data_IF_881147229188
#
_entry.id   IF_881147229188
#
_cell.length_a   1.000
_cell.length_b   1.000
_cell.length_c   1.000
_cell.angle_alpha   90.00
_cell.angle_beta   90.00
_cell.angle_gamma   90.00
#
_symmetry.space_group_name_H-M   'P 1'
#
loop_
_entity.id
_entity.type
_entity.pdbx_description
1 polymer ?
#
# COMPACT_ATOMS: atom_id res chain seq x y z
N UNK A 1 24.09 6.28 -38.62
CA UNK A 1 23.54 5.00 -38.31
C UNK A 1 22.57 5.13 -36.77
N UNK A 2 22.84 6.50 -35.81
CA UNK A 2 22.59 5.82 -34.52
C UNK A 2 21.06 6.50 -34.77
N UNK A 3 19.99 7.40 -35.30
CA UNK A 3 18.98 7.74 -35.34
C UNK A 3 17.83 6.14 -35.49
N UNK A 4 18.32 5.51 -36.79
CA UNK A 4 17.75 4.53 -36.95
C UNK A 4 17.47 3.39 -36.10
N UNK A 5 18.83 3.28 -35.20
CA UNK A 5 18.80 2.24 -34.34
C UNK A 5 17.93 2.74 -32.71
N UNK A 6 17.27 3.91 -32.94
CA UNK A 6 16.28 4.45 -31.97
C UNK A 6 15.19 3.93 -32.08
N UNK A 7 14.91 4.38 -33.11
CA UNK A 7 13.51 3.81 -34.32
C UNK A 7 13.30 2.23 -33.88
N UNK A 8 14.24 1.50 -34.14
CA UNK A 8 14.17 0.04 -34.01
C UNK A 8 13.99 -0.51 -32.45
N UNK A 9 14.67 0.53 -31.55
CA UNK A 9 14.62 0.23 -30.20
C UNK A 9 12.88 0.99 -29.79
N UNK A 10 12.31 1.84 -30.37
CA UNK A 10 11.19 1.78 -29.88
C UNK A 10 9.99 1.14 -30.62
N UNK A 11 10.35 0.90 -31.97
CA UNK A 11 9.43 -0.13 -32.54
C UNK A 11 9.34 -1.51 -31.76
N UNK A 12 10.75 -1.86 -31.62
CA UNK A 12 10.54 -3.25 -30.38
C UNK A 12 9.62 -2.79 -29.16
N UNK A 13 9.99 -1.83 -28.26
CA UNK A 13 8.65 -2.01 -26.85
C UNK A 13 7.43 -1.84 -27.90
N UNK A 14 7.31 -1.23 -28.59
CA UNK A 14 5.71 -1.46 -29.70
C UNK A 14 5.23 -3.19 -30.00
N UNK A 15 6.04 -3.50 -30.35
CA UNK A 15 6.15 -4.78 -30.94
C UNK A 15 6.07 -6.05 -29.80
N UNK A 16 6.76 -5.92 -28.01
CA UNK A 16 6.79 -6.83 -27.03
C UNK A 16 5.10 -6.45 -26.24
N UNK A 17 4.28 -5.36 -27.10
CA UNK A 17 2.86 -5.33 -26.33
C UNK A 17 2.16 -6.29 -27.34
N UNK A 18 2.56 -7.08 -28.61
CA UNK A 18 1.27 -7.67 -29.31
C UNK A 18 1.20 -9.23 -29.18
N UNK A 19 1.85 -9.60 -27.82
CA UNK A 19 1.67 -11.05 -27.26
C UNK A 19 0.32 -11.02 -25.91
N UNK A 20 0.01 -9.48 -25.58
CA UNK A 20 -1.09 -9.67 -24.54
C UNK A 20 -2.08 -10.13 -25.18
N UNK A 21 -3.01 -10.92 -24.80
CA UNK A 21 -4.10 -11.89 -24.67
C UNK A 21 -5.19 -10.54 -25.03
N UNK A 22 -5.50 -10.77 -26.37
CA UNK A 22 -7.02 -9.62 -26.41
C UNK A 22 -8.31 -10.47 -26.10
N UNK A 23 -7.93 -10.37 -24.46
CA UNK A 23 -9.27 -10.58 -23.78
C UNK A 23 -9.65 -8.68 -23.82
N UNK A 24 -10.40 -8.54 -24.43
CA UNK A 24 -11.25 -6.86 -24.18
C UNK A 24 -10.74 -6.24 -23.32
N UNK A 25 -9.82 -5.68 -23.47
CA UNK A 25 -9.25 -4.76 -22.10
C UNK A 25 -9.90 -3.33 -22.46
N UNK A 26 -11.01 -3.37 -21.71
CA UNK A 26 -11.43 -1.84 -21.37
C UNK A 26 -10.11 -0.91 -20.79
N UNK A 27 -10.23 -0.25 -21.25
CA UNK A 27 -9.18 1.01 -20.78
C UNK A 27 -9.06 1.24 -19.10
N UNK A 28 -10.65 1.54 -18.93
CA UNK A 28 -10.84 1.45 -17.63
C UNK A 28 -11.28 0.25 -16.53
N UNK A 29 -9.51 0.26 -15.81
CA UNK A 29 -9.40 -0.89 -14.91
C UNK A 29 -7.91 -1.59 -15.12
N UNK A 30 -7.55 -1.24 -16.12
CA UNK A 30 -5.93 -1.70 -16.73
C UNK A 30 -5.06 -1.72 -15.19
N UNK A 31 -5.18 -0.53 -14.28
CA UNK A 31 -4.08 -0.24 -13.51
C UNK A 31 -4.86 -0.77 -12.15
N UNK A 32 -5.85 -1.41 -12.07
CA UNK A 32 -6.75 -1.98 -10.68
C UNK A 32 -6.35 -3.53 -11.04
N UNK A 33 -6.56 -4.47 -12.20
CA UNK A 33 -5.97 -5.42 -12.96
C UNK A 33 -4.41 -5.70 -12.64
N UNK A 34 -3.78 -4.78 -12.48
CA UNK A 34 -2.18 -4.74 -12.03
C UNK A 34 -2.45 -4.77 -10.74
N UNK A 35 -2.76 -4.12 -9.82
CA UNK A 35 -2.89 -3.95 -8.58
C UNK A 35 -3.25 -5.27 -7.93
N UNK A 36 -4.50 -5.64 -8.56
CA UNK A 36 -4.76 -6.80 -8.26
C UNK A 36 -4.29 -8.38 -8.32
N UNK A 37 -3.45 -8.26 -9.22
CA UNK A 37 -2.14 -9.85 -9.65
C UNK A 37 -1.14 -9.09 -8.64
N UNK A 38 -1.05 -7.92 -8.80
CA UNK A 38 0.25 -7.46 -7.24
C UNK A 38 -0.14 -8.50 -6.21
N UNK A 39 -1.22 -7.76 -5.87
CA UNK A 39 -1.80 -8.31 -4.38
C UNK A 39 -1.99 -10.19 -4.16
N UNK A 40 -2.77 -10.17 -5.17
CA UNK A 40 -2.85 -11.74 -5.38
C UNK A 40 -1.40 -12.80 -4.79
N UNK A 41 -0.12 -12.06 -5.90
CA UNK A 41 1.42 -12.63 -5.70
C UNK A 41 1.99 -12.31 -4.10
N UNK A 42 1.53 -11.03 -3.61
CA UNK A 42 2.26 -10.70 -2.44
C UNK A 42 1.33 -11.67 -1.48
N UNK A 43 0.14 -11.68 -1.40
CA UNK A 43 -0.61 -12.55 -0.40
C UNK A 43 0.37 -14.03 -0.29
N UNK A 44 0.64 -14.97 -0.97
CA UNK A 44 1.57 -15.93 -1.11
C UNK A 44 2.72 -15.81 -0.14
N UNK A 45 3.03 -14.97 0.02
CA UNK A 45 4.62 -14.35 0.86
C UNK A 45 4.41 -14.63 2.61
N UNK A 46 3.02 -14.06 2.77
CA UNK A 46 2.74 -14.06 3.78
C UNK A 46 2.61 -15.54 4.64
N UNK A 47 2.74 -16.40 4.11
CA UNK A 47 2.34 -17.59 4.71
C UNK A 47 4.02 -17.75 4.92
N UNK A 48 4.96 -18.12 4.09
CA UNK A 48 6.38 -18.33 4.29
C UNK A 48 6.84 -17.42 5.13
N UNK A 49 7.05 -16.01 4.89
CA UNK A 49 7.14 -15.02 6.08
C UNK A 49 7.01 -15.17 7.35
N UNK A 50 5.53 -15.58 7.12
CA UNK A 50 4.84 -15.59 8.55
C UNK A 50 5.51 -16.70 9.74
N UNK A 51 5.82 -17.94 9.09
CA UNK A 51 6.59 -19.09 9.60
C UNK A 51 8.05 -18.65 10.29
N UNK A 52 8.48 -17.93 9.51
CA UNK A 52 9.92 -17.08 9.74
C UNK A 52 9.66 -16.19 11.08
N UNK A 53 8.96 -15.46 10.81
CA UNK A 53 8.35 -14.37 11.69
C UNK A 53 7.81 -15.22 13.10
N UNK A 54 7.04 -16.24 12.84
CA UNK A 54 6.76 -17.36 14.48
C UNK A 54 7.88 -17.97 15.13
N UNK A 55 9.08 -18.34 13.89
CA UNK A 55 10.20 -19.07 14.68
C UNK A 55 11.00 -17.80 15.43
N UNK A 56 11.21 -16.84 14.98
CA UNK A 56 11.78 -15.39 15.47
C UNK A 56 10.88 -14.98 16.94
N UNK A 57 9.77 -14.57 16.69
CA UNK A 57 9.05 -14.34 17.89
C UNK A 57 9.15 -15.73 19.28
N UNK A 58 9.62 -16.44 19.16
CA UNK A 58 9.54 -17.60 19.95
C UNK A 58 10.36 -17.46 20.10
N UNK A 59 11.56 -17.47 19.63
CA UNK A 59 13.15 -17.63 19.86
C UNK A 59 13.41 -16.44 20.93
N UNK A 60 13.00 -15.28 20.08
CA UNK A 60 12.77 -13.80 21.47
C UNK A 60 12.35 -14.00 22.57
N UNK A 61 11.37 -14.23 22.65
CA UNK A 61 10.24 -14.94 24.05
C UNK A 61 11.25 -15.73 24.91
N UNK A 62 11.58 -16.98 24.24
CA UNK A 62 12.61 -17.92 24.76
C UNK A 62 13.75 -16.89 25.94
N UNK A 63 14.57 -16.11 24.79
CA UNK A 63 15.49 -15.38 25.23
C UNK A 63 15.05 -14.52 26.68
N UNK A 64 14.12 -13.74 26.50
CA UNK A 64 13.59 -12.57 27.65
C UNK A 64 12.88 -13.57 28.81
N UNK A 65 12.26 -14.82 28.37
CA UNK A 65 11.66 -15.86 29.50
C UNK A 65 13.06 -15.84 30.42
N UNK A 66 13.73 -16.44 29.95
CA UNK A 66 15.42 -16.83 30.54
C UNK A 66 15.82 -15.76 31.25
N UNK A 67 16.11 -14.28 30.79
CA UNK A 67 16.62 -13.18 31.45
C UNK A 67 15.41 -13.34 32.50
N UNK A 68 14.05 -12.16 32.83
CA UNK A 68 13.26 -12.37 32.94
C UNK A 68 12.92 -13.43 34.76
N UNK A 69 12.87 -14.46 33.98
CA UNK A 69 12.98 -15.53 35.10
C UNK A 69 14.10 -16.19 35.66
N UNK A 70 15.25 -15.64 35.51
CA UNK A 70 16.65 -15.57 36.52
C UNK A 70 17.32 -14.27 36.82
N UNK A 71 16.76 -13.26 36.82
CA UNK A 71 16.47 -12.33 37.40
C UNK A 71 15.09 -11.94 38.55
N UNK A 72 14.50 -12.23 38.24
CA UNK A 72 13.57 -13.28 39.84
C UNK A 72 14.06 -14.11 40.88
N UNK A 73 14.45 -15.34 40.29
CA UNK A 73 15.18 -15.97 40.96
C UNK A 73 16.54 -15.37 41.67
N UNK A 74 17.11 -15.00 41.42
CA UNK A 74 17.95 -14.33 41.63
C UNK A 74 17.34 -12.94 43.04
N UNK A 75 16.34 -12.07 42.45
CA UNK A 75 16.09 -11.81 43.25
C UNK A 75 15.17 -11.99 45.31
N UNK A 76 15.09 -13.39 44.48
CA UNK A 76 14.20 -13.87 45.86
C UNK A 76 12.92 -13.46 46.55
N UNK A 77 12.44 -12.32 45.19
CA UNK A 77 10.51 -12.55 45.44
C UNK A 77 9.82 -13.33 46.22
N UNK A 78 9.04 -12.67 46.59
CA UNK A 78 8.31 -13.98 47.15
C UNK A 78 7.40 -14.67 45.90
N UNK A 79 6.35 -15.75 46.15
CA UNK A 79 5.93 -16.32 44.96
C UNK A 79 4.42 -15.60 44.46
N UNK A 80 3.94 -14.60 45.13
CA UNK A 80 2.91 -13.55 44.94
C UNK A 80 3.57 -12.72 43.93
N UNK A 81 4.90 -11.89 43.81
CA UNK A 81 5.59 -11.49 43.22
C UNK A 81 5.76 -12.10 41.59
N UNK A 82 6.06 -12.98 41.66
CA UNK A 82 6.80 -14.09 40.49
C UNK A 82 5.34 -14.34 39.79
N UNK A 83 4.40 -14.98 40.18
CA UNK A 83 3.39 -14.98 40.05
C UNK A 83 2.79 -13.87 39.24
N UNK A 84 2.89 -12.42 39.70
CA UNK A 84 2.25 -11.17 38.93
C UNK A 84 3.33 -10.98 37.69
N UNK A 85 4.23 -10.93 37.56
CA UNK A 85 4.91 -11.11 36.91
C UNK A 85 5.26 -12.13 35.84
N UNK A 86 4.85 -13.17 35.79
CA UNK A 86 4.49 -14.04 34.66
C UNK A 86 2.84 -13.90 34.11
N UNK A 87 2.14 -13.41 34.99
CA UNK A 87 0.81 -12.86 34.27
C UNK A 87 1.17 -12.12 33.48
N UNK A 88 1.77 -10.52 33.61
CA UNK A 88 2.29 -9.66 32.80
C UNK A 88 3.32 -10.23 32.03
N UNK A 89 3.76 -10.89 31.50
CA UNK A 89 4.64 -11.71 30.99
C UNK A 89 4.17 -12.23 29.65
N UNK A 90 3.08 -12.80 30.01
CA UNK A 90 2.40 -13.74 29.48
C UNK A 90 0.66 -12.81 28.26
N UNK A 91 0.83 -12.27 29.49
CA UNK A 91 -0.15 -10.55 28.50
C UNK A 91 0.20 -10.02 27.38
N UNK A 92 1.61 -9.62 27.66
CA UNK A 92 2.10 -8.66 26.51
C UNK A 92 2.81 -9.97 25.26
N UNK A 93 3.66 -10.85 25.85
CA UNK A 93 3.14 -11.70 24.77
C UNK A 93 2.36 -12.08 23.97
N UNK A 94 1.26 -12.65 24.44
CA UNK A 94 -0.01 -12.77 23.96
C UNK A 94 -0.49 -12.11 23.15
N UNK A 95 -0.52 -10.98 23.33
CA UNK A 95 -0.91 -9.72 22.65
C UNK A 95 -0.34 -9.58 21.51
N UNK A 96 1.53 -9.39 21.87
CA UNK A 96 2.76 -9.50 20.47
C UNK A 96 2.07 -11.01 19.24
N UNK A 97 1.94 -11.43 19.87
CA UNK A 97 1.48 -12.71 19.10
C UNK A 97 0.56 -13.31 18.55
N UNK A 98 -1.08 -12.41 18.86
CA UNK A 98 -2.27 -11.98 18.30
C UNK A 98 -2.23 -10.86 17.19
N UNK A 99 -1.09 -10.02 17.34
CA UNK A 99 -0.58 -8.87 16.36
C UNK A 99 -0.17 -9.60 15.19
N UNK A 100 1.19 -11.09 15.18
CA UNK A 100 1.41 -11.52 14.01
C UNK A 100 0.99 -12.18 13.19
N UNK A 101 0.23 -12.88 14.24
CA UNK A 101 -1.10 -14.08 13.77
C UNK A 101 -1.85 -13.50 12.77
N UNK A 102 -2.47 -11.93 13.33
CA UNK A 102 -3.17 -11.32 12.92
C UNK A 102 -2.99 -10.03 11.87
N UNK A 103 -1.51 -10.20 11.79
CA UNK A 103 -0.76 -8.98 11.25
C UNK A 103 -1.05 -8.30 10.16
N UNK A 104 -1.24 -9.32 8.93
CA UNK A 104 -1.69 -8.67 7.59
C UNK A 104 -3.35 -8.37 7.55
N UNK A 105 -3.99 -8.88 8.42
CA UNK A 105 -5.53 -8.99 8.33
C UNK A 105 -5.84 -7.35 8.41
N UNK A 106 -4.94 -7.22 10.08
CA UNK A 106 -5.17 -5.91 10.92
C UNK A 106 -4.69 -4.72 9.75
N UNK A 107 -3.74 -5.01 8.86
CA UNK A 107 -2.72 -3.71 8.28
C UNK A 107 -3.76 -3.31 7.11
N UNK A 108 -4.09 -4.87 6.31
CA UNK A 108 -5.54 -4.22 5.46
C UNK A 108 -6.61 -3.72 5.93
N UNK A 109 -6.90 -4.18 7.01
CA UNK A 109 -8.15 -3.63 7.75
C UNK A 109 -8.21 -1.66 8.09
N UNK A 110 -7.15 -1.67 8.46
CA UNK A 110 -6.43 0.02 9.00
C UNK A 110 -6.16 0.42 7.06
N UNK A 111 -5.76 0.18 5.93
CA UNK A 111 -5.62 1.09 4.87
C UNK A 111 -7.22 1.06 4.22
N UNK A 112 -8.08 -0.34 4.59
CA UNK A 112 -9.26 -0.02 3.68
C UNK A 112 -10.33 0.73 4.75
N UNK A 113 -10.12 0.61 6.19
CA UNK A 113 -10.58 1.89 6.77
C UNK A 113 -10.38 3.38 6.72
N UNK A 114 -8.82 3.54 6.30
CA UNK A 114 -8.88 4.86 5.87
C UNK A 114 -9.12 5.06 4.36
N UNK A 115 -8.93 4.60 3.36
CA UNK A 115 -9.53 4.56 2.33
C UNK A 115 -11.29 5.14 2.23
N UNK A 116 -11.80 4.24 2.98
CA UNK A 116 -13.08 4.14 2.84
C UNK A 116 -13.65 5.77 3.59
N UNK A 117 -13.12 6.09 4.81
CA UNK A 117 -12.96 7.08 5.37
C UNK A 117 -12.90 8.28 4.37
N UNK A 118 -11.98 8.46 3.60
CA UNK A 118 -12.08 8.99 2.38
C UNK A 118 -13.05 9.51 1.64
N UNK A 119 -13.36 8.14 0.98
CA UNK A 119 -14.99 7.67 -0.02
C UNK A 119 -15.65 8.65 0.82
N UNK A 120 -16.33 7.71 2.25
CA UNK A 120 -17.96 8.44 3.15
C UNK A 120 -17.36 10.15 3.56
N UNK A 121 -15.89 10.95 3.49
CA UNK A 121 -15.93 12.35 3.29
C UNK A 121 -15.99 13.08 1.95
N UNK A 122 -16.04 12.61 0.89
CA UNK A 122 -16.34 13.13 -0.38
C UNK A 122 -17.99 12.65 -0.73
N UNK A 123 -18.15 12.05 0.05
CA UNK A 123 -19.85 11.23 0.01
C UNK A 123 -20.08 10.64 -1.62
N UNK A 124 -18.90 9.93 -2.22
CA UNK A 124 -18.28 8.36 -2.75
C UNK A 124 -19.00 7.22 -2.47
N UNK A 125 -19.52 6.59 -2.51
CA UNK A 125 -19.55 4.95 -2.45
C UNK A 125 -18.52 3.93 -2.47
N UNK A 126 -17.61 4.51 -3.93
CA UNK A 126 -16.53 4.02 -4.05
C UNK A 126 -14.98 4.95 -4.20
N UNK A 127 -14.01 4.27 -3.11
CA UNK A 127 -12.79 5.36 -2.83
C UNK A 127 -12.10 4.86 -4.02
N UNK A 128 -11.68 6.55 -4.21
CA UNK A 128 -10.79 6.53 -5.62
C UNK A 128 -9.87 5.79 -6.01
N UNK A 129 -9.93 4.94 -6.98
CA UNK A 129 -8.93 3.92 -7.56
C UNK A 129 -7.85 4.71 -8.52
N UNK A 130 -6.80 4.23 -8.75
CA UNK A 130 -6.15 4.62 -9.59
C UNK A 130 -5.97 4.87 -10.81
N UNK A 131 -7.34 3.90 -11.68
CA UNK A 131 -7.89 4.04 -12.46
C UNK A 131 -8.97 5.48 -12.65
N UNK A 132 -9.28 5.35 -11.86
CA UNK A 132 -10.51 6.31 -11.36
C UNK A 132 -9.56 8.32 -12.02
N UNK A 133 -8.33 8.48 -12.00
CA UNK A 133 -7.62 9.25 -11.85
C UNK A 133 -7.49 9.79 -13.02
N UNK A 134 -6.88 8.60 -13.66
CA UNK A 134 -6.59 8.47 -15.06
C UNK A 134 -7.95 8.69 -16.14
N UNK A 135 -9.28 8.32 -15.44
CA UNK A 135 -10.56 8.22 -16.23
C UNK A 135 -11.12 9.64 -16.61
N UNK A 136 -10.83 10.48 -15.44
CA UNK A 136 -11.14 11.85 -14.74
C UNK A 136 -10.34 13.14 -16.07
N UNK A 137 -9.15 12.12 -16.35
CA UNK A 137 -8.28 13.22 -16.93
C UNK A 137 -8.22 12.80 -18.54
N UNK A 138 -8.79 11.81 -18.99
CA UNK A 138 -9.09 11.90 -20.83
C UNK A 138 -10.89 12.22 -20.33
N UNK A 139 -11.60 12.25 -19.46
CA UNK A 139 -13.06 13.35 -19.05
C UNK A 139 -12.42 14.54 -20.14
N UNK A 140 -11.44 15.05 -18.67
CA UNK A 140 -10.82 16.76 -19.46
C UNK A 140 -10.35 16.72 -20.65
N UNK A 141 -9.81 15.95 -20.77
CA UNK A 141 -9.15 15.98 -22.71
C UNK A 141 -10.33 15.74 -23.64
N UNK A 142 -11.32 15.10 -23.07
CA UNK A 142 -12.38 15.07 -24.45
C UNK A 142 -13.39 16.24 -24.15
N UNK A 143 -13.62 16.47 -22.99
CA UNK A 143 -13.91 18.14 -22.84
C UNK A 143 -13.27 19.13 -23.77
N UNK A 144 -11.67 19.63 -23.30
CA UNK A 144 -11.19 20.21 -23.77
C UNK A 144 -11.42 20.41 -25.22
N UNK A 145 -11.13 18.98 -26.17
CA UNK A 145 -10.94 18.76 -27.66
C UNK A 145 -12.23 19.06 -28.41
N UNK A 146 -13.06 18.88 -27.53
CA UNK A 146 -15.09 19.43 -28.09
C UNK A 146 -15.12 20.77 -27.63
N UNK A 147 -14.56 21.40 -26.81
CA UNK A 147 -14.69 23.03 -26.61
C UNK A 147 -13.99 23.59 -27.92
N UNK A 148 -12.85 23.01 -28.41
CA UNK A 148 -11.98 23.20 -29.24
C UNK A 148 -12.63 23.62 -30.71
N UNK A 149 -12.91 24.89 -30.82
CA UNK A 149 -13.48 25.28 -31.88
C UNK A 149 -12.75 25.35 -33.14
N UNK A 150 -12.99 24.82 -34.62
CA UNK A 150 -12.38 24.78 -35.32
C UNK A 150 -12.60 26.60 -36.21
N UNK A 151 -13.48 27.14 -35.37
CA UNK A 151 -13.46 28.83 -36.11
C UNK A 151 -11.89 29.80 -35.54
N UNK A 152 -11.53 29.06 -34.75
CA UNK A 152 -10.04 29.92 -34.34
C UNK A 152 -8.97 28.94 -33.86
N UNK A 153 -8.39 28.19 -34.92
CA UNK A 153 -7.37 27.18 -34.55
C UNK A 153 -6.19 27.84 -33.94
N UNK A 154 -5.84 29.05 -33.54
CA UNK A 154 -4.93 29.31 -32.87
C UNK A 154 -5.28 28.99 -31.29
N UNK A 155 -6.36 29.28 -30.43
CA UNK A 155 -7.04 28.99 -29.57
C UNK A 155 -6.87 27.72 -29.33
N UNK A 156 -7.47 26.77 -30.15
CA UNK A 156 -7.53 25.78 -29.93
C UNK A 156 -6.95 24.95 -30.19
N UNK A 157 -5.60 25.02 -30.29
CA UNK A 157 -4.15 24.29 -29.99
C UNK A 157 -3.59 24.60 -28.76
N UNK A 158 -4.02 26.05 -28.07
CA UNK A 158 -3.22 26.17 -26.83
C UNK A 158 -3.98 25.30 -25.85
N UNK A 159 -5.14 25.64 -26.14
CA UNK A 159 -6.25 24.33 -25.32
C UNK A 159 -5.84 23.10 -25.36
N UNK A 160 -5.71 22.38 -26.12
CA UNK A 160 -5.39 20.62 -26.94
C UNK A 160 -4.02 20.74 -25.91
N UNK A 161 -3.38 21.84 -26.01
CA UNK A 161 -1.48 21.70 -25.50
C UNK A 161 -1.73 21.34 -23.57
N UNK A 162 -2.16 22.54 -23.30
CA UNK A 162 -2.71 22.83 -21.38
C UNK A 162 -3.49 21.48 -21.79
N UNK A 163 -4.59 20.54 -21.74
CA UNK A 163 -5.78 19.59 -21.53
C UNK A 163 -4.00 18.14 -21.74
N UNK A 164 -3.63 18.38 -22.76
CA UNK A 164 -2.15 17.15 -22.62
C UNK A 164 -1.17 17.04 -21.67
N UNK A 165 -0.89 18.65 -21.20
CA UNK A 165 -0.04 18.83 -20.06
C UNK A 165 -0.53 18.32 -18.66
N UNK A 166 -2.29 18.73 -18.50
CA UNK A 166 -2.83 18.33 -17.32
C UNK A 166 -3.27 16.79 -17.28
N UNK A 167 -3.19 15.83 -18.48
CA UNK A 167 -3.36 14.36 -18.50
C UNK A 167 -2.03 13.97 -17.70
N UNK A 168 -1.26 14.38 -18.63
CA UNK A 168 0.28 13.71 -18.20
C UNK A 168 0.45 14.20 -16.80
N UNK A 169 -0.01 15.37 -16.17
CA UNK A 169 0.01 15.80 -14.71
C UNK A 169 -0.88 14.87 -13.79
N UNK A 170 -1.99 14.13 -14.06
CA UNK A 170 -2.84 13.59 -13.73
C UNK A 170 -2.49 11.94 -14.05
N UNK A 171 -1.66 11.23 -15.10
CA UNK A 171 -1.17 10.31 -15.24
C UNK A 171 -0.04 9.82 -14.33
N UNK A 172 0.71 11.53 -13.81
CA UNK A 172 1.89 10.93 -12.92
C UNK A 172 1.03 10.57 -11.18
N UNK A 173 0.24 11.54 -11.25
CA UNK A 173 -0.37 11.26 -10.05
C UNK A 173 -0.96 9.81 -9.46
N UNK A 174 -1.71 9.45 -10.86
CA UNK A 174 -1.99 8.17 -10.57
C UNK A 174 -1.29 6.87 -10.47
N UNK A 175 -0.22 7.22 -11.19
CA UNK A 175 1.22 6.20 -11.24
C UNK A 175 1.30 6.58 -9.42
N UNK A 176 1.57 7.54 -9.22
CA UNK A 176 2.39 7.28 -7.41
C UNK A 176 1.20 7.05 -6.69
N UNK A 177 -0.10 7.09 -6.77
CA UNK A 177 -0.93 6.12 -5.66
C UNK A 177 -1.20 4.70 -6.09
N UNK A 178 -0.71 4.17 -7.29
CA UNK A 178 -0.49 2.90 -7.70
C UNK A 178 0.24 2.24 -6.83
N UNK A 179 2.23 2.74 -6.82
CA UNK A 179 3.08 2.61 -6.53
C UNK A 179 2.98 2.89 -5.27
N UNK A 180 2.33 3.52 -3.85
CA UNK A 180 1.78 3.62 -2.78
C UNK A 180 0.90 2.41 -2.42
N UNK A 181 -0.38 1.83 -3.62
CA UNK A 181 -0.93 1.29 -2.95
C UNK A 181 0.32 -0.18 -2.68
N UNK A 182 0.80 -0.49 -3.69
CA UNK A 182 1.64 -1.42 -4.04
C UNK A 182 2.71 -1.97 -2.81
N UNK A 183 3.28 -0.44 -2.34
CA UNK A 183 3.80 -0.49 -1.21
C UNK A 183 3.32 -0.93 0.11
N UNK A 184 1.94 -0.52 0.42
CA UNK A 184 1.06 -0.62 1.37
C UNK A 184 0.97 -1.94 1.42
N UNK A 185 0.49 -2.57 0.23
CA UNK A 185 0.28 -4.42 -0.12
C UNK A 185 1.70 -5.17 0.61
N UNK A 186 2.75 -4.56 -0.70
CA UNK A 186 4.33 -5.08 -0.05
C UNK A 186 4.39 -4.98 1.71
N UNK A 187 4.28 -3.67 2.10
CA UNK A 187 4.48 -3.73 3.82
C UNK A 187 3.34 -4.72 4.63
N UNK A 188 2.15 -5.14 4.02
CA UNK A 188 1.16 -5.69 5.19
C UNK A 188 1.38 -7.43 4.84
N UNK A 189 2.29 -7.72 4.05
CA UNK A 189 2.62 -9.20 3.43
C UNK A 189 4.08 -9.25 3.91
N UNK A 190 4.58 -8.83 3.30
CA UNK A 190 6.22 -9.08 3.44
C UNK A 190 6.97 -8.26 5.32
N UNK A 191 6.06 -7.25 5.61
CA UNK A 191 6.63 -6.59 6.81
C UNK A 191 5.98 -7.35 7.93
N UNK A 192 5.01 -8.14 7.45
CA UNK A 192 4.85 -9.23 9.05
C UNK A 192 6.31 -9.92 9.97
N UNK A 193 7.48 -9.91 9.58
CA UNK A 193 8.46 -10.06 9.80
C UNK A 193 8.98 -9.43 11.03
N UNK A 194 8.56 -8.26 11.17
CA UNK A 194 8.81 -7.25 12.03
C UNK A 194 7.93 -7.24 12.97
N UNK A 195 6.71 -7.88 12.79
CA UNK A 195 5.95 -8.59 14.03
C UNK A 195 6.71 -9.68 14.73
N UNK A 196 7.39 -10.48 14.03
CA UNK A 196 8.34 -11.14 14.40
C UNK A 196 8.97 -10.76 15.75
N UNK A 197 9.81 -9.52 15.81
CA UNK A 197 10.43 -8.78 16.74
C UNK A 197 9.34 -8.73 17.97
N UNK A 198 8.45 -8.36 17.72
CA UNK A 198 7.59 -8.31 19.26
C UNK A 198 7.56 -9.43 20.46
N UNK A 199 8.28 -10.35 19.89
CA UNK A 199 8.42 -11.31 21.49
C UNK A 199 9.29 -11.19 22.68
N UNK A 200 9.82 -9.88 22.66
CA UNK A 200 11.03 -9.38 23.53
C UNK A 200 10.20 -7.91 23.65
N UNK A 201 10.63 -7.80 24.78
CA UNK A 201 10.26 -6.22 25.65
C UNK A 201 11.59 -5.38 24.91
N UNK A 202 12.43 -5.60 24.48
CA UNK A 202 13.72 -5.09 24.08
C UNK A 202 13.64 -5.02 22.10
N UNK A 203 12.94 -5.53 22.05
CA UNK A 203 12.71 -5.85 20.42
C UNK A 203 11.32 -5.34 20.32
N UNK A 204 10.33 -4.68 20.88
CA UNK A 204 9.06 -5.06 20.79
C UNK A 204 8.95 -3.48 20.14
N UNK A 205 9.58 -2.32 20.11
CA UNK A 205 9.84 -1.43 19.45
C UNK A 205 9.19 -1.29 18.09
N UNK A 206 10.35 -2.17 17.17
CA UNK A 206 10.34 -2.65 15.89
C UNK A 206 8.86 -3.07 15.30
N UNK A 207 8.23 -3.75 16.48
CA UNK A 207 6.54 -4.44 15.72
C UNK A 207 5.83 -2.78 15.92
N UNK A 208 6.07 -2.52 16.75
CA UNK A 208 5.11 -0.86 17.19
C UNK A 208 5.66 -0.36 15.97
N UNK A 209 6.64 -0.22 15.68
CA UNK A 209 7.41 0.56 14.35
C UNK A 209 6.45 0.43 13.38
N UNK A 210 6.05 -1.28 12.99
CA UNK A 210 5.56 -1.46 12.12
C UNK A 210 4.04 -0.93 11.43
N UNK A 211 3.71 -1.27 12.66
CA UNK A 211 1.81 -0.30 12.77
C UNK A 211 1.37 0.88 12.68
N UNK A 212 2.59 1.45 13.04
CA UNK A 212 3.13 3.39 13.14
C UNK A 212 2.97 3.50 11.38
N UNK A 213 3.79 2.54 10.88
CA UNK A 213 4.44 2.24 9.58
C UNK A 213 3.00 2.41 8.39
N UNK A 214 2.11 1.20 8.75
CA UNK A 214 0.86 0.79 8.27
C UNK A 214 0.05 1.87 8.39
N UNK A 215 -0.11 2.47 9.65
CA UNK A 215 -1.13 3.33 9.62
C UNK A 215 -0.59 5.11 8.88
N UNK A 216 0.45 5.19 8.53
CA UNK A 216 1.05 6.38 8.22
C UNK A 216 1.24 5.87 6.54
N UNK A 217 0.69 4.98 5.94
CA UNK A 217 0.62 4.91 4.63
C UNK A 217 -1.02 5.01 4.53
N UNK A 218 -1.54 4.09 5.19
CA UNK A 218 -2.83 4.50 5.19
C UNK A 218 -3.61 6.25 5.06
N UNK A 219 -2.76 6.53 5.95
CA UNK A 219 -2.90 7.86 6.11
C UNK A 219 -2.58 9.23 4.58
N UNK A 220 -1.68 8.51 3.97
CA UNK A 220 -1.20 8.98 2.96
C UNK A 220 -2.12 8.82 2.16
N UNK A 221 -2.98 7.57 1.81
CA UNK A 221 -3.75 7.06 0.52
C UNK A 221 -4.74 8.25 0.77
N UNK A 222 -5.62 7.90 2.17
CA UNK A 222 -6.88 9.08 2.91
C UNK A 222 -6.46 10.36 2.30
N UNK A 223 -5.47 11.09 2.47
CA UNK A 223 -4.89 12.25 2.29
C UNK A 223 -4.86 12.48 0.35
N UNK A 224 -4.76 11.57 -0.21
CA UNK A 224 -4.56 11.85 -1.86
C UNK A 224 -6.11 11.35 -2.30
N UNK A 225 -6.84 10.68 -1.74
CA UNK A 225 -8.07 10.82 -2.19
C UNK A 225 -8.35 11.43 -1.65
N UNK A 226 -8.59 12.72 -0.34
CA UNK A 226 -8.97 13.71 -0.27
C UNK A 226 -8.79 14.99 -1.84
N UNK A 227 -7.62 14.75 -1.23
CA UNK A 227 -7.23 15.71 -2.70
C UNK A 227 -7.44 15.89 -4.00
N UNK A 228 -7.91 14.53 -4.44
CA UNK A 228 -8.71 14.42 -5.43
C UNK A 228 -9.56 14.36 -5.77
N UNK A 229 -10.23 13.90 -4.83
CA UNK A 229 -11.83 14.32 -4.67
C UNK A 229 -12.57 15.41 -4.48
N UNK A 230 -11.56 16.48 -3.77
CA UNK A 230 -11.69 17.74 -4.05
C UNK A 230 -11.44 18.65 -5.13
N UNK A 231 -10.71 18.11 -6.06
CA UNK A 231 -10.33 18.61 -7.42
C UNK A 231 -11.54 17.76 -8.74
N UNK A 232 -11.94 17.30 -7.79
CA UNK A 232 -13.42 16.50 -8.75
C UNK A 232 -14.44 17.91 -9.36
N UNK A 233 -14.33 18.43 -7.96
CA UNK A 233 -15.73 19.34 -7.45
C UNK A 233 -15.66 20.79 -8.20
N UNK A 234 -14.43 21.05 -8.19
CA UNK A 234 -14.35 22.46 -9.20
C UNK A 234 -14.25 22.30 -10.96
#
# INVERSE_FOLDING_TARGET
MRIVSKLTFFGMIFLFSVNAYAGQLDSSGLLDTLLDKFQQVASTWSLVIGDYANWLFWGLVLISMVWTFGMLAMQGEGLTSALAEIVRFFAVIGFFYYLLINGPAISQSIINSMRQLAANALGTSTGISPSSIVDIAFVILTKVSSAASIWSPMISTIMITVAIIVLVVMALIAINMLVMLVSAWVLCYAGVILLGFGGSKWTSDIAINYLRTVLSIGIQLFTMTLIIGIGQSF
#
